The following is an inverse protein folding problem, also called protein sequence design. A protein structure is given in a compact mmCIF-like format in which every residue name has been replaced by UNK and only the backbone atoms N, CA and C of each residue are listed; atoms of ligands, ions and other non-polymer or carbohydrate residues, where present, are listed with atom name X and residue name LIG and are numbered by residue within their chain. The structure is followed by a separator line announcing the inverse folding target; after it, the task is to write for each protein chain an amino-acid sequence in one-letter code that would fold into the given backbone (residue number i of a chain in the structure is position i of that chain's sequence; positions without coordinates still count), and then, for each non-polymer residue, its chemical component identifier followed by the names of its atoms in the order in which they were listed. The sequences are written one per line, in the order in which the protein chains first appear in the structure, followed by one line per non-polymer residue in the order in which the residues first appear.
data_IF_457910641828
#
_entry.id   IF_457910641828
#
_cell.length_a   1.000
_cell.length_b   1.000
_cell.length_c   1.000
_cell.angle_alpha   90.00
_cell.angle_beta   90.00
_cell.angle_gamma   90.00
#
_symmetry.space_group_name_H-M   'P 1'
#
loop_
_entity.id
_entity.type
_entity.pdbx_description
1 polymer ?
#
# COMPACT_ATOMS: atom_id res chain seq x y z
N UNK A 1 -22.01 -10.73 0.01
CA UNK A 1 -21.06 -10.47 0.50
C UNK A 1 -19.97 -9.14 0.01
N UNK A 2 -19.80 -8.43 1.52
CA UNK A 2 -19.34 -7.27 1.50
C UNK A 2 -17.74 -7.50 1.34
N UNK A 3 -17.18 -6.27 0.77
CA UNK A 3 -15.99 -6.19 0.70
C UNK A 3 -15.84 -5.33 1.90
N UNK A 4 -14.70 -5.92 2.38
CA UNK A 4 -13.77 -4.78 3.86
C UNK A 4 -13.94 -3.51 3.67
N UNK A 5 -14.14 -2.52 4.23
CA UNK A 5 -14.17 -0.98 4.05
C UNK A 5 -12.79 -0.93 4.19
N UNK A 6 -12.52 0.22 3.18
CA UNK A 6 -11.35 0.68 2.78
C UNK A 6 -10.86 1.32 4.51
N UNK A 7 -11.90 2.05 5.33
CA UNK A 7 -11.20 3.11 5.94
C UNK A 7 -11.03 1.92 7.52
N UNK A 8 -11.47 0.46 7.46
CA UNK A 8 -11.13 -0.46 8.00
C UNK A 8 -9.93 -1.49 8.10
N UNK A 9 -9.81 -1.54 6.63
CA UNK A 9 -8.32 -1.90 6.14
C UNK A 9 -7.34 -0.87 6.77
N UNK A 10 -7.22 0.29 6.78
CA UNK A 10 -6.14 1.19 6.35
C UNK A 10 -6.20 1.23 8.17
N UNK A 11 -7.07 1.43 8.88
CA UNK A 11 -7.05 1.01 10.58
C UNK A 11 -6.35 0.11 10.79
N UNK A 12 -6.27 -0.90 10.41
CA UNK A 12 -6.15 -2.30 10.36
C UNK A 12 -4.79 -2.68 10.38
N UNK A 13 -4.38 -2.11 8.95
CA UNK A 13 -3.21 -2.61 8.35
C UNK A 13 -2.04 -1.26 8.04
N UNK A 14 -2.62 -0.22 8.55
CA UNK A 14 -1.60 1.12 8.09
C UNK A 14 -0.28 1.30 9.06
N UNK A 15 -0.30 0.45 9.87
CA UNK A 15 1.17 0.07 10.82
C UNK A 15 1.72 -1.19 10.53
N UNK A 16 1.35 -2.01 10.19
CA UNK A 16 2.22 -3.21 9.24
C UNK A 16 2.25 -2.56 8.25
N UNK A 17 1.45 -1.72 7.51
CA UNK A 17 2.87 -1.79 6.09
C UNK A 17 3.30 -0.35 6.06
N UNK A 18 3.19 0.70 7.28
CA UNK A 18 4.19 1.68 7.34
C UNK A 18 5.52 0.97 7.91
N UNK A 19 5.50 0.11 8.57
CA UNK A 19 6.74 -1.13 9.00
C UNK A 19 7.10 -1.39 8.28
N UNK A 20 6.54 -1.87 7.32
CA UNK A 20 7.55 -2.86 5.71
C UNK A 20 7.68 -1.89 4.91
N UNK A 21 7.39 -0.80 4.73
CA UNK A 21 7.62 0.54 4.23
C UNK A 21 8.67 1.25 4.87
N UNK A 22 9.11 1.12 6.00
CA UNK A 22 10.06 1.38 6.34
C UNK A 22 11.48 0.75 6.11
N UNK A 23 11.09 -0.17 6.13
CA UNK A 23 12.08 -1.64 5.87
C UNK A 23 12.59 -1.81 4.60
N UNK A 24 12.03 -1.60 3.75
CA UNK A 24 12.32 -1.72 2.42
C UNK A 24 12.48 -0.19 2.19
N UNK A 25 12.66 0.99 2.77
CA UNK A 25 12.87 2.16 1.94
C UNK A 25 14.13 2.68 3.15
N UNK A 26 14.07 2.33 4.03
CA UNK A 26 15.02 3.01 5.40
C UNK A 26 14.42 3.87 5.74
N UNK A 27 13.59 4.87 5.34
CA UNK A 27 13.41 6.17 5.27
C UNK A 27 11.53 6.18 6.06
N UNK A 28 11.29 6.93 6.74
CA UNK A 28 10.32 6.96 7.26
C UNK A 28 9.37 7.92 6.67
N UNK A 29 9.73 9.29 6.16
CA UNK A 29 9.36 10.14 4.92
C UNK A 29 9.03 9.37 4.18
N UNK A 30 9.66 8.35 3.37
CA UNK A 30 9.37 8.34 2.80
C UNK A 30 8.07 6.99 2.46
N UNK A 31 8.43 6.23 3.64
CA UNK A 31 7.60 5.55 3.71
C UNK A 31 6.01 5.88 3.75
N UNK A 32 5.95 6.75 4.36
CA UNK A 32 4.70 7.64 4.70
C UNK A 32 4.10 7.74 3.02
N UNK A 33 4.57 8.66 2.22
CA UNK A 33 4.00 8.56 1.08
C UNK A 33 3.96 7.11 0.79
N UNK A 34 4.29 6.42 0.45
CA UNK A 34 4.30 5.15 -0.13
C UNK A 34 3.29 4.38 0.39
N UNK A 35 2.59 4.88 1.88
CA UNK A 35 1.70 4.72 2.43
C UNK A 35 0.41 5.04 2.23
N UNK A 36 0.69 6.15 2.04
CA UNK A 36 -0.40 6.88 1.19
C UNK A 36 -0.83 6.43 -0.39
N UNK A 37 0.55 6.13 -1.05
CA UNK A 37 0.44 5.93 -2.49
C UNK A 37 -0.08 4.06 -2.61
N UNK A 38 0.17 3.70 -1.65
CA UNK A 38 -0.53 2.34 -1.65
C UNK A 38 -1.83 2.03 -1.43
N UNK A 39 -2.52 3.04 -0.56
CA UNK A 39 -3.94 2.68 -0.33
C UNK A 39 -4.61 3.71 -1.38
N UNK A 40 -4.06 4.61 -2.19
CA UNK A 40 -4.47 5.25 -3.33
C UNK A 40 -4.79 4.33 -4.27
N UNK A 41 -3.61 3.22 -4.08
CA UNK A 41 -3.70 1.72 -5.69
C UNK A 41 -4.81 1.22 -4.94
N UNK A 42 -5.13 0.85 -3.42
CA UNK A 42 -5.95 -0.06 -3.05
C UNK A 42 -7.60 0.47 -3.47
N UNK A 43 -7.81 1.91 -3.31
CA UNK A 43 -8.54 2.42 -3.43
C UNK A 43 -9.41 2.01 -4.79
N UNK A 44 -8.28 1.99 -5.90
CA UNK A 44 -8.39 1.80 -7.15
C UNK A 44 -9.22 0.35 -7.51
N UNK A 45 -8.01 -0.95 -6.62
CA UNK A 45 -8.18 -2.04 -6.88
C UNK A 45 -8.98 -2.73 -6.77
N UNK A 46 -9.83 -2.03 -4.80
CA UNK A 46 -10.20 -3.10 -4.26
C UNK A 46 -11.87 -3.50 -5.24
N UNK A 47 -12.29 -2.86 -5.94
CA UNK A 47 -13.75 -3.34 -6.22
C UNK A 47 -13.49 -4.48 -7.62
N UNK A 48 -12.18 -4.80 -7.88
CA UNK A 48 -11.26 -5.89 -8.56
C UNK A 48 -11.06 -7.32 -7.58
N UNK A 49 -10.44 -6.79 -6.85
CA UNK A 49 -10.70 -7.97 -5.75
C UNK A 49 -11.70 -8.97 -5.47
N UNK A 50 -10.60 -10.21 -5.68
CA UNK A 50 -11.75 -11.53 -5.68
C UNK A 50 -11.75 -12.47 -4.47
N UNK A 51 -11.12 -11.88 -3.46
CA UNK A 51 -10.73 -12.98 -2.85
C UNK A 51 -9.45 -14.18 -2.82
N UNK A 52 -8.75 -13.90 -3.64
CA UNK A 52 -7.91 -14.49 -4.51
C UNK A 52 -6.74 -15.15 -3.58
N UNK A 53 -6.43 -13.92 -2.96
CA UNK A 53 -5.53 -13.91 -1.65
C UNK A 53 -6.00 -13.63 -0.61
N UNK A 54 -5.44 -13.47 0.38
CA UNK A 54 -5.48 -13.05 1.80
C UNK A 54 -5.49 -11.19 1.83
N UNK A 55 -6.42 -10.59 2.54
CA UNK A 55 -6.50 -9.21 1.77
C UNK A 55 -5.48 -8.79 2.74
N UNK A 56 -4.18 -9.31 3.85
CA UNK A 56 -2.73 -8.61 4.05
C UNK A 56 -1.64 -9.31 3.22
N UNK A 57 -1.96 -10.28 2.16
CA UNK A 57 -1.35 -10.45 1.81
C UNK A 57 -1.66 -9.64 0.47
N UNK A 58 -2.44 -9.30 0.16
CA UNK A 58 -2.68 -8.18 -1.13
C UNK A 58 -2.39 -7.06 -1.15
N UNK A 59 -2.62 -6.75 0.18
CA UNK A 59 -2.10 -5.14 0.47
C UNK A 59 -0.47 -4.85 0.41
N UNK A 60 0.35 -6.08 0.87
CA UNK A 60 1.34 -5.85 1.10
C UNK A 60 1.95 -6.11 -0.57
N UNK A 61 1.08 -6.80 -1.57
CA UNK A 61 1.77 -6.76 -2.71
C UNK A 61 1.53 -5.68 -2.76
N UNK A 62 0.92 -5.04 -3.17
CA UNK A 62 0.10 -3.33 -3.61
C UNK A 62 1.21 -2.67 -3.14
N UNK A 63 1.83 -2.88 -1.73
CA UNK A 63 3.06 -1.52 -1.40
C UNK A 63 4.36 -2.19 -1.66
N UNK A 64 4.38 -3.16 -1.82
CA UNK A 64 5.60 -3.78 -2.46
C UNK A 64 5.88 -3.29 -3.58
N UNK A 65 4.68 -2.96 -4.58
CA UNK A 65 4.93 -2.67 -6.01
C UNK A 65 5.36 -1.27 -5.97
N UNK A 66 4.52 -0.66 -5.18
CA UNK A 66 4.59 0.66 -4.97
C UNK A 66 6.33 1.39 -4.80
N UNK A 67 6.56 0.47 -3.84
CA UNK A 67 7.75 0.78 -3.63
C UNK A 67 8.74 0.72 -4.53
N UNK A 68 8.54 -0.81 -5.29
CA UNK A 68 9.63 -1.12 -6.02
C UNK A 68 9.65 -0.53 -7.56
N UNK A 69 8.28 0.08 -8.28
CA UNK A 69 7.93 -0.09 -9.80
C UNK A 69 7.82 1.62 -9.95
N UNK A 70 7.27 1.75 -8.98
CA UNK A 70 6.13 2.82 -9.35
C UNK A 70 7.61 4.19 -9.36
N UNK A 71 7.54 4.42 -8.08
CA UNK A 71 8.42 5.61 -8.06
C UNK A 71 9.67 6.03 -8.46
N UNK A 72 9.45 6.42 -9.67
CA UNK A 72 10.54 6.82 -10.27
C UNK A 72 10.83 8.22 -8.87
N UNK A 73 12.20 8.16 -8.26
CA UNK A 73 11.90 9.45 -7.85
C UNK A 73 12.53 10.45 -8.87
N UNK A 74 12.74 10.09 -9.84
CA UNK A 74 13.08 11.27 -10.82
C UNK A 74 11.75 12.30 -11.15
N UNK A 75 10.66 11.32 -11.08
CA UNK A 75 9.53 11.94 -11.56
C UNK A 75 8.81 13.09 -10.51
N UNK A 76 9.60 12.80 -9.11
CA UNK A 76 9.22 13.46 -8.07
C UNK A 76 9.85 14.96 -7.71
N UNK A 77 10.85 14.95 -8.61
CA UNK A 77 12.00 15.68 -8.20
C UNK A 77 12.00 16.71 -8.81
N UNK A 78 11.52 16.47 -10.01
CA UNK A 78 11.13 17.25 -10.59
C UNK A 78 10.65 18.94 -10.35
#
# INVERSE_FOLDING_TARGET
MKLPELEELYRRYRMDLYRYLCFLTHDPVQAEDLLSETFVRVIKRLPTFRGECEVKTWLFGIARKACAGGTSPSAWTI
#
